data_IF_261384340856
#
_entry.id   IF_261384340856
#
_cell.length_a   1.000
_cell.length_b   1.000
_cell.length_c   1.000
_cell.angle_alpha   90.00
_cell.angle_beta   90.00
_cell.angle_gamma   90.00
#
_symmetry.space_group_name_H-M   'P 1'
#
loop_
_entity.id
_entity.type
_entity.pdbx_description
1 polymer ?
#
# COMPACT_ATOMS: atom_id res chain seq x y z
N UNK A 1 26.26 -11.00 -14.64
CA UNK A 1 24.90 -11.28 -15.37
C UNK A 1 24.09 -9.82 -14.69
N UNK A 2 24.09 -8.77 -13.22
CA UNK A 2 23.41 -7.91 -13.52
C UNK A 2 24.03 -6.74 -14.84
N UNK A 3 25.29 -6.75 -14.54
CA UNK A 3 25.69 -6.16 -15.51
C UNK A 3 25.79 -5.65 -17.38
N UNK A 4 25.21 -7.55 -17.14
CA UNK A 4 25.22 -7.53 -18.78
C UNK A 4 23.52 -7.57 -19.07
N UNK A 5 23.03 -6.47 -18.11
CA UNK A 5 21.48 -6.29 -18.25
C UNK A 5 19.75 -7.28 -18.25
N UNK A 6 20.77 -8.41 -17.40
CA UNK A 6 19.70 -9.76 -16.69
C UNK A 6 19.43 -9.62 -15.54
N UNK A 7 18.79 -9.98 -15.09
CA UNK A 7 18.11 -9.98 -13.79
C UNK A 7 17.85 -11.60 -13.04
N UNK A 8 18.39 -11.54 -12.37
CA UNK A 8 18.91 -13.24 -11.63
C UNK A 8 17.18 -13.12 -10.70
N UNK A 9 16.56 -14.54 -11.15
CA UNK A 9 15.19 -15.22 -10.48
C UNK A 9 15.16 -16.32 -10.59
N UNK A 10 14.66 -16.55 -9.26
CA UNK A 10 14.36 -18.31 -8.64
C UNK A 10 13.05 -18.79 -9.05
N UNK A 11 12.53 -19.40 -9.39
CA UNK A 11 11.45 -20.52 -9.59
C UNK A 11 11.41 -21.31 -8.47
N UNK A 12 10.70 -21.50 -7.42
CA UNK A 12 10.40 -22.43 -6.54
C UNK A 12 8.54 -23.39 -6.57
N UNK A 13 8.44 -24.19 -5.51
CA UNK A 13 7.80 -25.08 -5.48
C UNK A 13 7.03 -25.86 -6.21
N UNK A 14 6.39 -26.71 -6.05
CA UNK A 14 5.90 -27.73 -6.40
C UNK A 14 6.91 -29.17 -5.78
N UNK A 15 6.87 -30.24 -6.88
CA UNK A 15 7.82 -31.24 -6.76
C UNK A 15 9.34 -31.09 -7.15
N UNK A 16 9.07 -30.39 -8.05
CA UNK A 16 10.79 -30.13 -8.77
C UNK A 16 11.61 -29.48 -7.99
N UNK A 17 13.01 -29.29 -8.14
CA UNK A 17 14.13 -28.73 -7.66
C UNK A 17 13.71 -27.00 -7.80
N UNK A 18 14.52 -26.30 -7.16
CA UNK A 18 14.45 -25.26 -7.35
C UNK A 18 15.29 -24.75 -8.49
N UNK A 19 15.32 -23.88 -9.86
CA UNK A 19 15.68 -23.41 -11.03
C UNK A 19 15.78 -21.53 -10.73
N UNK A 20 17.24 -21.71 -11.12
CA UNK A 20 17.71 -20.58 -11.09
C UNK A 20 17.79 -20.23 -12.21
N UNK A 21 17.06 -18.95 -12.93
CA UNK A 21 16.93 -18.12 -14.41
C UNK A 21 17.55 -17.13 -14.81
N UNK A 22 17.67 -16.13 -15.62
CA UNK A 22 17.60 -15.18 -15.54
C UNK A 22 17.29 -14.37 -17.24
N UNK A 23 16.46 -13.24 -16.80
CA UNK A 23 15.61 -12.49 -17.47
C UNK A 23 16.26 -11.28 -17.66
N UNK A 24 15.80 -11.14 -18.64
CA UNK A 24 16.07 -9.35 -19.81
C UNK A 24 15.48 -8.72 -18.86
N UNK A 25 16.60 -7.68 -18.35
CA UNK A 25 15.93 -6.89 -17.41
C UNK A 25 14.61 -5.35 -18.27
N UNK A 26 15.26 -5.30 -19.40
CA UNK A 26 13.98 -4.65 -20.48
C UNK A 26 12.59 -5.20 -20.13
N UNK A 27 12.35 -6.49 -20.45
CA UNK A 27 11.17 -7.48 -20.47
C UNK A 27 10.50 -7.21 -19.41
N UNK A 28 11.33 -7.47 -17.86
CA UNK A 28 10.93 -7.49 -16.54
C UNK A 28 10.16 -6.35 -16.29
N UNK A 29 11.13 -4.71 -16.59
CA UNK A 29 10.52 -3.69 -16.65
C UNK A 29 9.11 -3.87 -17.24
N UNK A 30 9.09 -3.96 -18.25
CA UNK A 30 7.58 -3.81 -19.02
C UNK A 30 6.40 -4.88 -18.49
N UNK A 31 6.90 -5.72 -17.82
CA UNK A 31 5.93 -6.69 -17.21
C UNK A 31 5.65 -6.29 -15.73
N UNK A 32 6.27 -5.86 -15.50
CA UNK A 32 6.41 -4.35 -14.00
C UNK A 32 5.78 -3.64 -13.98
N UNK A 33 5.55 -2.69 -14.74
CA UNK A 33 4.71 -1.80 -15.30
C UNK A 33 3.28 -1.79 -14.54
N UNK A 34 2.91 -2.90 -15.15
CA UNK A 34 1.87 -3.99 -15.36
C UNK A 34 0.79 -4.03 -14.03
N UNK A 35 0.21 -3.14 -13.35
CA UNK A 35 -0.42 -3.22 -11.83
C UNK A 35 -0.53 -4.69 -11.61
N UNK A 36 -1.11 -5.44 -12.99
CA UNK A 36 -1.48 -6.95 -12.24
C UNK A 36 -0.34 -7.92 -12.09
N UNK A 37 0.96 -7.54 -12.48
CA UNK A 37 1.70 -8.58 -12.39
C UNK A 37 2.11 -9.35 -10.91
N UNK A 38 1.79 -9.22 -10.21
CA UNK A 38 2.07 -9.69 -8.79
C UNK A 38 0.24 -10.87 -9.28
N UNK A 39 -0.56 -10.50 -9.46
CA UNK A 39 -1.71 -11.22 -9.94
C UNK A 39 -1.82 -12.22 -10.74
N UNK A 40 -1.00 -12.18 -11.85
CA UNK A 40 -1.40 -12.57 -13.22
C UNK A 40 -0.25 -14.20 -13.16
N UNK A 41 -0.81 -15.03 -13.94
CA UNK A 41 -0.20 -16.41 -14.34
C UNK A 41 0.88 -15.71 -15.77
N UNK A 42 2.55 -16.38 -15.12
CA UNK A 42 2.93 -16.03 -16.37
C UNK A 42 3.47 -17.32 -17.23
N UNK A 43 3.52 -17.54 -18.58
CA UNK A 43 4.02 -18.89 -19.26
C UNK A 43 5.75 -17.86 -18.99
N UNK A 44 6.64 -18.68 -18.73
CA UNK A 44 8.47 -18.28 -18.82
C UNK A 44 8.41 -20.29 -20.13
N UNK A 45 9.53 -19.91 -20.68
CA UNK A 45 10.01 -20.61 -21.45
C UNK A 45 11.09 -20.89 -20.90
N UNK A 46 11.59 -22.34 -20.59
CA UNK A 46 13.06 -22.11 -20.01
C UNK A 46 13.66 -23.85 -20.59
N UNK A 47 14.47 -23.20 -21.62
CA UNK A 47 15.13 -24.31 -21.79
C UNK A 47 14.10 -25.37 -23.41
N UNK A 48 12.76 -24.46 -23.87
CA UNK A 48 11.89 -25.05 -24.38
C UNK A 48 10.97 -25.60 -23.84
N UNK A 49 10.71 -25.81 -22.38
CA UNK A 49 9.77 -26.13 -21.67
C UNK A 49 8.96 -24.82 -21.21
N UNK A 50 7.71 -24.21 -21.62
CA UNK A 50 7.24 -23.94 -21.21
C UNK A 50 6.15 -23.99 -19.45
N UNK A 51 6.68 -23.42 -18.68
CA UNK A 51 6.22 -23.63 -17.19
C UNK A 51 5.47 -21.98 -16.83
N UNK A 52 4.00 -22.69 -16.02
CA UNK A 52 3.51 -21.38 -15.87
C UNK A 52 3.79 -20.98 -14.37
N UNK A 53 4.24 -20.31 -14.06
CA UNK A 53 4.73 -19.32 -12.70
C UNK A 53 3.72 -18.14 -12.25
N UNK A 54 4.03 -17.58 -10.89
CA UNK A 54 3.42 -16.74 -10.71
C UNK A 54 4.14 -15.96 -9.38
N UNK A 55 4.61 -14.24 -10.70
CA UNK A 55 5.34 -13.83 -9.70
C UNK A 55 5.04 -13.34 -7.93
N UNK A 56 5.89 -13.80 -7.45
CA UNK A 56 6.02 -13.53 -5.57
C UNK A 56 6.34 -12.42 -4.87
N UNK A 57 7.51 -12.08 -5.43
CA UNK A 57 8.31 -11.26 -4.66
C UNK A 57 9.10 -10.39 -5.84
N UNK A 58 9.28 -9.05 -6.23
CA UNK A 58 10.03 -8.08 -7.04
C UNK A 58 10.54 -7.39 -5.86
N UNK A 59 12.14 -7.49 -5.57
CA UNK A 59 13.24 -6.40 -5.12
C UNK A 59 13.90 -5.48 -6.15
N UNK A 60 13.42 -4.35 -5.97
CA UNK A 60 14.45 -3.17 -6.79
C UNK A 60 15.78 -2.86 -5.59
N UNK A 61 15.80 -1.74 -6.31
CA UNK A 61 17.59 -1.22 -6.07
C UNK A 61 16.99 0.04 -5.29
N UNK A 62 17.48 0.59 -4.52
CA UNK A 62 17.18 1.86 -3.68
C UNK A 62 16.85 2.82 -4.54
N UNK A 63 18.22 3.06 -4.99
CA UNK A 63 18.49 4.62 -5.67
C UNK A 63 17.89 4.52 -7.04
N UNK A 64 17.82 3.25 -7.91
CA UNK A 64 17.58 3.41 -9.32
C UNK A 64 15.93 2.32 -9.48
N UNK A 65 15.37 2.53 -8.42
CA UNK A 65 14.06 1.64 -8.76
C UNK A 65 14.16 0.60 -9.67
N UNK A 66 15.31 -0.40 -10.36
CA UNK A 66 15.70 -1.14 -10.84
C UNK A 66 15.00 -2.59 -10.49
N UNK A 67 14.73 -3.63 -11.38
CA UNK A 67 14.71 -4.67 -10.49
C UNK A 67 15.96 -5.58 -10.51
N UNK A 68 16.12 -5.93 -9.12
CA UNK A 68 17.37 -6.55 -8.82
C UNK A 68 16.96 -7.78 -8.72
N UNK A 69 16.12 -8.41 -8.75
CA UNK A 69 15.71 -10.52 -8.08
C UNK A 69 14.29 -10.06 -8.20
N UNK A 70 13.91 -11.16 -8.58
CA UNK A 70 12.45 -11.42 -8.67
C UNK A 70 12.47 -13.28 -8.43
N UNK A 71 11.39 -13.42 -7.75
CA UNK A 71 11.22 -14.74 -7.40
C UNK A 71 9.68 -15.39 -7.41
N UNK A 72 9.57 -16.54 -8.31
CA UNK A 72 8.73 -16.81 -8.70
C UNK A 72 8.20 -18.48 -8.17
N UNK A 73 6.81 -18.59 -7.96
CA UNK A 73 6.12 -19.59 -7.49
C UNK A 73 5.50 -20.88 -8.66
N UNK A 74 6.10 -21.96 -9.01
CA UNK A 74 5.44 -22.75 -9.66
C UNK A 74 4.06 -23.17 -9.72
N UNK A 75 3.29 -22.63 -10.22
CA UNK A 75 1.51 -22.96 -10.33
C UNK A 75 1.18 -24.39 -11.01
N UNK A 76 0.87 -25.27 -9.90
CA UNK A 76 0.48 -26.53 -10.48
C UNK A 76 -1.22 -26.44 -10.43
N UNK A 77 -1.97 -27.00 -11.28
CA UNK A 77 -3.25 -27.25 -11.21
C UNK A 77 -4.04 -27.47 -10.23
N UNK A 78 -5.36 -26.96 -9.63
CA UNK A 78 -6.05 -27.11 -8.49
C UNK A 78 -5.15 -26.98 -7.05
N UNK A 79 -3.94 -26.30 -7.55
CA UNK A 79 -3.74 -25.77 -5.56
C UNK A 79 -4.73 -24.43 -5.14
N UNK A 80 -4.57 -24.18 -4.09
CA UNK A 80 -5.01 -22.97 -3.91
C UNK A 80 -3.51 -22.38 -3.55
N UNK A 81 -3.86 -20.64 -4.21
CA UNK A 81 -2.99 -20.37 -3.85
C UNK A 81 -3.34 -18.63 -3.32
N UNK A 82 -2.30 -18.27 -2.24
CA UNK A 82 -2.40 -16.74 -1.89
C UNK A 82 -2.03 -15.74 -2.60
N UNK A 83 -2.94 -14.73 -3.19
CA UNK A 83 -2.40 -13.84 -4.28
C UNK A 83 -2.62 -12.60 -3.97
N UNK A 84 -1.49 -11.39 -4.33
CA UNK A 84 -2.20 -9.86 -3.39
C UNK A 84 -2.64 -9.37 -4.86
N UNK A 85 -4.38 -9.27 -4.64
CA UNK A 85 -4.84 -8.32 -6.24
C UNK A 85 -5.17 -7.05 -5.81
N UNK A 86 -4.92 -6.37 -6.82
CA UNK A 86 -4.84 -4.74 -6.89
C UNK A 86 -6.75 -4.73 -6.73
N UNK A 87 -7.09 -3.69 -6.10
CA UNK A 87 -8.12 -2.96 -5.98
C UNK A 87 -8.36 -2.11 -6.79
N UNK A 88 -8.77 -1.80 -8.09
CA UNK A 88 -9.57 -0.43 -8.91
C UNK A 88 -10.75 0.08 -8.36
N UNK A 89 -10.93 1.23 -8.32
CA UNK A 89 -11.92 2.10 -7.63
C UNK A 89 -12.45 2.74 -9.21
N UNK A 90 -13.72 2.44 -9.38
CA UNK A 90 -14.83 3.13 -10.69
C UNK A 90 -15.50 3.97 -10.01
N UNK A 91 -15.71 4.68 -10.90
CA UNK A 91 -17.33 5.65 -11.11
C UNK A 91 -16.76 7.18 -10.12
N UNK A 92 -15.60 7.24 -9.65
CA UNK A 92 -15.38 8.29 -9.16
C UNK A 92 -16.03 9.35 -9.44
N UNK A 93 -16.76 10.02 -10.56
CA UNK A 93 -16.94 11.33 -10.77
C UNK A 93 -19.01 11.07 -10.65
N UNK A 94 -19.40 9.82 -10.08
CA UNK A 94 -20.80 9.80 -9.46
C UNK A 94 -20.95 9.39 -8.42
N UNK A 95 -20.01 9.54 -7.67
CA UNK A 95 -20.06 9.71 -5.99
C UNK A 95 -20.40 11.18 -5.76
N UNK A 96 -21.81 11.25 -4.77
CA UNK A 96 -22.03 12.30 -4.11
C UNK A 96 -20.86 12.64 -3.54
N UNK A 97 -20.33 11.98 -2.69
CA UNK A 97 -19.50 12.34 -1.85
C UNK A 97 -18.52 13.06 -1.95
N UNK A 98 -17.66 12.25 -3.45
CA UNK A 98 -16.90 12.65 -3.89
C UNK A 98 -16.87 14.72 -4.27
N UNK A 99 -18.21 14.39 -5.05
CA UNK A 99 -18.51 15.70 -5.74
C UNK A 99 -18.67 17.16 -4.35
N UNK A 100 -18.93 16.59 -3.11
CA UNK A 100 -19.03 17.33 -2.07
C UNK A 100 -17.63 17.68 -1.27
N UNK A 101 -16.50 17.50 -1.88
CA UNK A 101 -15.42 17.98 -1.61
C UNK A 101 -14.59 16.48 -0.75
N UNK A 102 -15.85 15.42 -0.34
CA UNK A 102 -14.91 14.45 -0.07
C UNK A 102 -13.34 13.74 -0.34
N UNK A 103 -12.75 13.28 0.26
CA UNK A 103 -11.23 12.48 0.14
C UNK A 103 -11.48 11.50 0.21
N UNK A 104 -10.84 10.70 -0.65
CA UNK A 104 -11.16 9.63 -0.39
C UNK A 104 -9.43 8.42 -0.35
N UNK A 105 -9.71 7.98 0.94
CA UNK A 105 -8.55 7.39 1.51
C UNK A 105 -8.26 6.23 1.58
N UNK A 106 -7.54 5.55 0.66
CA UNK A 106 -7.39 3.96 0.28
C UNK A 106 -6.77 3.93 1.75
N UNK A 107 -6.97 2.36 2.61
CA UNK A 107 -6.50 1.97 3.29
C UNK A 107 -5.53 0.93 2.67
N UNK A 108 -6.20 0.06 1.98
CA UNK A 108 -5.44 -0.77 1.44
C UNK A 108 -6.17 -0.80 -0.27
N UNK A 109 -4.19 -0.59 -0.64
CA UNK A 109 -4.44 -1.11 -2.70
C UNK A 109 -4.61 -2.43 -3.09
N UNK A 110 -3.90 -3.03 -2.52
CA UNK A 110 -4.18 -4.65 -2.77
C UNK A 110 -4.87 -5.48 -1.59
N UNK A 111 -5.77 -6.55 -1.90
CA UNK A 111 -6.05 -7.31 -0.89
C UNK A 111 -5.54 -9.20 -1.11
N UNK A 112 -5.19 -9.42 -0.17
CA UNK A 112 -4.80 -10.82 -0.08
C UNK A 112 -5.95 -11.78 -0.47
N UNK A 113 -5.91 -12.41 -1.23
CA UNK A 113 -7.24 -13.93 -1.55
C UNK A 113 -6.18 -14.87 -1.72
N UNK A 114 -7.12 -15.68 -0.95
CA UNK A 114 -6.76 -17.39 -1.30
C UNK A 114 -7.55 -18.15 -2.43
N UNK A 115 -7.36 -18.01 -3.57
CA UNK A 115 -7.90 -18.17 -4.70
C UNK A 115 -7.26 -19.83 -5.45
N UNK A 116 -7.84 -20.86 -6.14
CA UNK A 116 -7.82 -21.80 -7.03
C UNK A 116 -6.65 -21.07 -8.42
N UNK A 117 -5.83 -21.65 -8.89
CA UNK A 117 -5.16 -21.43 -9.85
C UNK A 117 -5.79 -21.26 -10.90
N UNK A 118 -7.10 -21.85 -11.00
CA UNK A 118 -7.45 -21.83 -12.57
C UNK A 118 -8.08 -20.35 -12.80
N UNK A 119 -8.45 -19.84 -11.73
CA UNK A 119 -9.34 -18.85 -11.04
C UNK A 119 -8.83 -17.36 -10.35
N UNK A 120 -8.07 -17.13 -10.92
CA UNK A 120 -7.38 -15.60 -10.30
C UNK A 120 -8.13 -14.62 -10.94
N UNK A 121 -8.75 -13.83 -9.94
CA UNK A 121 -9.25 -12.71 -10.41
C UNK A 121 -7.93 -11.29 -11.07
N UNK A 122 -8.12 -10.62 -12.05
CA UNK A 122 -6.98 -9.83 -12.36
C UNK A 122 -6.97 -8.46 -11.18
N UNK A 123 -8.27 -8.59 -11.32
CA UNK A 123 -8.67 -7.20 -10.49
C UNK A 123 -9.69 -7.02 -9.88
N UNK A 124 -9.33 -6.76 -8.69
CA UNK A 124 -11.06 -5.87 -7.46
C UNK A 124 -11.79 -4.61 -8.02
N UNK A 125 -12.28 -4.73 -8.47
CA UNK A 125 -13.22 -3.69 -8.95
C UNK A 125 -14.40 -3.11 -7.79
N UNK A 126 -14.12 -1.58 -7.23
CA UNK A 126 -14.96 -1.35 -5.84
C UNK A 126 -15.96 0.23 -6.31
N UNK A 127 -17.04 -0.30 -6.72
CA UNK A 127 -17.77 1.25 -7.46
C UNK A 127 -18.32 2.23 -6.14
N UNK A 128 -18.31 3.17 -6.37
CA UNK A 128 -18.20 4.55 -5.84
C UNK A 128 -19.27 4.83 -5.76
N UNK A 129 -20.44 4.46 -6.73
CA UNK A 129 -21.65 5.43 -7.38
C UNK A 129 -22.46 5.32 -5.46
N UNK A 130 -23.23 5.87 -5.50
CA UNK A 130 -24.05 6.75 -3.94
C UNK A 130 -23.47 6.63 -3.32
N UNK A 131 -22.16 6.76 -2.55
CA UNK A 131 -21.83 6.75 -1.94
C UNK A 131 -21.00 8.11 -1.35
N UNK A 132 -21.59 8.62 0.29
CA UNK A 132 -21.62 9.37 0.88
C UNK A 132 -20.38 9.47 1.74
N UNK A 133 -20.04 10.91 2.18
CA UNK A 133 -19.35 11.07 3.15
C UNK A 133 -19.06 10.56 4.39
N UNK A 134 -18.18 9.79 5.22
CA UNK A 134 -18.39 9.20 5.77
C UNK A 134 -18.57 7.30 6.02
N UNK A 135 -18.94 6.97 4.96
CA UNK A 135 -18.75 5.50 4.49
C UNK A 135 -17.59 5.06 4.04
N UNK A 136 -17.64 3.76 4.48
CA UNK A 136 -16.25 2.93 4.40
C UNK A 136 -16.72 1.90 3.79
N UNK A 137 -15.54 1.27 2.94
CA UNK A 137 -15.87 0.57 1.94
C UNK A 137 -15.34 -0.61 2.49
N UNK A 138 -15.71 -2.08 2.64
CA UNK A 138 -15.39 -3.38 3.18
C UNK A 138 -15.48 -4.61 1.87
N UNK A 139 -14.59 -5.33 2.42
CA UNK A 139 -14.67 -6.49 1.58
C UNK A 139 -15.75 -7.33 1.35
N UNK A 140 -16.72 -7.41 2.31
CA UNK A 140 -18.08 -7.77 1.90
C UNK A 140 -18.73 -6.60 0.52
N UNK A 141 -18.51 -5.29 0.45
CA UNK A 141 -19.14 -4.88 -0.51
C UNK A 141 -18.60 -5.15 -2.29
N UNK A 142 -17.47 -5.74 -2.24
CA UNK A 142 -16.84 -6.36 -3.08
C UNK A 142 -16.92 -7.69 -3.79
N UNK A 143 -17.57 -7.71 -5.06
CA UNK A 143 -18.30 -8.70 -5.49
C UNK A 143 -16.60 -9.95 -5.86
N UNK A 144 -16.86 -10.72 -5.10
CA UNK A 144 -16.26 -11.93 -5.26
C UNK A 144 -16.27 -13.19 -5.73
N UNK A 145 -15.91 -13.91 -6.76
CA UNK A 145 -16.17 -15.41 -6.87
C UNK A 145 -16.04 -16.07 -5.70
N UNK A 146 -16.97 -17.28 -6.09
CA UNK A 146 -17.78 -18.01 -5.01
C UNK A 146 -16.52 -19.30 -4.41
N UNK A 147 -15.56 -19.17 -4.83
CA UNK A 147 -14.03 -19.90 -4.91
C UNK A 147 -12.81 -18.79 -4.43
N UNK A 148 -13.48 -17.82 -4.33
CA UNK A 148 -12.21 -17.03 -4.02
C UNK A 148 -12.80 -16.70 -2.40
N UNK A 149 -12.04 -16.46 -1.75
CA UNK A 149 -11.85 -16.29 -0.24
C UNK A 149 -10.83 -15.31 0.00
N UNK A 150 -11.21 -14.35 1.20
CA UNK A 150 -9.78 -13.11 1.73
C UNK A 150 -9.07 -14.43 2.41
N UNK A 151 -8.23 -13.93 2.78
CA UNK A 151 -7.03 -14.86 3.77
C UNK A 151 -7.32 -14.15 5.05
N UNK A 152 -8.00 -13.15 5.03
CA UNK A 152 -8.06 -12.19 6.55
C UNK A 152 -9.63 -12.61 6.62
N UNK A 153 -10.33 -14.38 7.58
CA UNK A 153 -11.51 -14.51 7.17
C UNK A 153 -11.90 -13.68 8.83
N UNK A 154 -13.01 -13.49 9.23
CA UNK A 154 -13.73 -13.38 10.38
C UNK A 154 -13.69 -11.88 11.29
N UNK A 155 -13.41 -10.93 9.76
CA UNK A 155 -12.76 -9.72 9.96
C UNK A 155 -13.08 -9.30 8.48
N UNK A 156 -14.56 -8.40 8.66
CA UNK A 156 -14.80 -6.93 7.42
C UNK A 156 -14.21 -6.07 7.67
N UNK A 157 -12.74 -6.50 6.82
CA UNK A 157 -11.85 -5.34 6.71
C UNK A 157 -12.03 -4.16 5.98
N UNK A 158 -11.54 -2.83 5.73
CA UNK A 158 -12.40 -1.33 5.33
C UNK A 158 -11.19 -1.61 4.37
N UNK A 159 -11.03 -1.21 3.20
CA UNK A 159 -10.45 -1.62 1.86
C UNK A 159 -10.62 0.03 1.54
N UNK A 160 -11.58 1.10 1.79
CA UNK A 160 -11.44 2.48 1.52
C UNK A 160 -12.49 2.91 2.28
N UNK A 161 -12.27 4.40 2.88
CA UNK A 161 -13.10 5.08 3.45
C UNK A 161 -13.11 6.52 2.74
N UNK A 162 -14.36 7.20 2.80
CA UNK A 162 -14.40 8.42 2.26
C UNK A 162 -14.65 9.75 3.08
N UNK A 163 -13.82 10.16 3.04
CA UNK A 163 -13.60 11.34 4.80
C UNK A 163 -13.85 12.65 3.84
N UNK A 164 -14.56 13.03 5.06
CA UNK A 164 -15.15 14.67 4.82
C UNK A 164 -13.31 15.79 4.85
N UNK A 165 -13.06 16.60 4.05
CA UNK A 165 -12.31 16.97 3.73
C UNK A 165 -11.86 18.16 5.21
N UNK A 166 -10.44 17.81 5.48
CA UNK A 166 -10.17 18.50 7.00
C UNK A 166 -9.82 20.08 6.75
N UNK A 167 -10.82 20.98 7.08
CA UNK A 167 -10.60 22.28 6.54
C UNK A 167 -9.90 22.69 8.01
N UNK A 168 -8.67 22.79 7.53
CA UNK A 168 -7.80 23.45 8.82
C UNK A 168 -8.35 24.84 8.85
N UNK A 169 -9.27 25.36 9.76
CA UNK A 169 -9.44 26.57 10.83
C UNK A 169 -8.05 27.10 10.95
N UNK A 170 -7.55 27.60 10.32
CA UNK A 170 -6.90 29.04 10.78
C UNK A 170 -6.62 29.36 12.02
N UNK A 171 -6.23 29.51 13.03
CA UNK A 171 -6.67 30.17 14.31
C UNK A 171 -6.52 31.26 13.91
N UNK A 172 -7.95 32.20 14.12
CA UNK A 172 -7.77 33.41 14.29
C UNK A 172 -7.05 33.77 15.07
N UNK A 173 -6.19 34.77 14.38
CA UNK A 173 -5.43 35.65 15.53
C UNK A 173 -6.43 36.82 15.98
N UNK A 174 -6.09 36.59 17.71
CA UNK A 174 -6.99 37.28 18.37
C UNK A 174 -6.34 39.06 17.92
N UNK A 175 -7.85 39.33 17.77
CA UNK A 175 -7.35 40.94 17.46
C UNK A 175 -7.38 41.35 18.61
N UNK A 176 -5.80 42.29 18.05
CA UNK A 176 -5.56 43.38 19.61
C UNK A 176 -6.47 44.38 19.60
N UNK A 177 -7.03 44.61 20.78
CA UNK A 177 -8.23 45.83 21.51
C UNK A 177 -7.07 46.66 22.06
N UNK A 178 -6.53 47.40 21.04
CA UNK A 178 -6.20 48.83 21.86
C UNK A 178 -7.25 49.38 22.62
N UNK A 179 -6.97 49.70 23.86
CA UNK A 179 -7.12 51.33 24.57
C UNK A 179 -6.51 51.02 26.15
N UNK A 180 -5.76 52.22 26.19
CA UNK A 180 -5.79 53.19 27.24
C UNK A 180 -4.82 52.89 29.03
N UNK A 181 -3.57 53.33 28.37
CA UNK A 181 -3.71 54.70 29.58
C UNK A 181 -3.48 54.88 31.15
N UNK A 182 -2.76 54.29 31.69
CA UNK A 182 -2.58 54.99 33.30
C UNK A 182 -1.16 54.90 34.35
N UNK A 183 -0.71 55.46 34.06
CA UNK A 183 0.11 55.94 35.30
C UNK A 183 0.83 54.76 36.56
N UNK A 184 2.22 55.12 36.09
CA UNK A 184 2.91 55.21 37.23
C UNK A 184 3.41 54.53 38.94
N UNK A 185 4.49 53.90 39.18
CA UNK A 185 4.48 53.88 40.64
C UNK A 185 5.53 52.71 40.77
N UNK A 186 6.86 52.90 40.75
CA UNK A 186 7.60 52.89 41.40
C UNK A 186 8.23 51.80 42.47
N UNK A 187 9.50 51.51 41.94
CA UNK A 187 10.59 50.87 43.25
C UNK A 187 10.44 49.30 43.79
N UNK A 188 11.27 48.94 43.79
CA UNK A 188 11.80 48.10 44.87
C UNK A 188 12.63 46.66 44.77
N UNK A 189 14.05 47.02 44.35
CA UNK A 189 14.78 46.17 45.20
C UNK A 189 14.82 44.63 45.46
N UNK A 190 15.92 43.96 45.02
CA UNK A 190 17.18 43.11 45.47
C UNK A 190 16.79 41.94 45.97
N UNK A 191 17.62 40.96 45.90
CA UNK A 191 18.05 39.90 46.24
C UNK A 191 18.04 38.55 45.80
N UNK A 192 19.09 37.85 44.94
CA UNK A 192 19.93 37.24 45.62
C UNK A 192 20.08 36.06 45.37
N UNK A 193 20.40 35.47 44.92
CA UNK A 193 21.95 33.95 44.79
C UNK A 193 21.61 32.54 45.31
N UNK A 194 22.21 32.06 44.73
CA UNK A 194 22.94 30.57 44.78
C UNK A 194 22.09 29.49 44.54
N UNK A 195 22.47 28.92 43.64
CA UNK A 195 23.56 27.97 43.57
C UNK A 195 23.18 25.98 44.37
N UNK A 196 23.54 25.63 43.49
CA UNK A 196 24.25 24.69 43.65
C UNK A 196 23.13 22.96 43.07
N UNK A 197 23.91 22.32 42.18
CA UNK A 197 25.19 21.28 42.44
C UNK A 197 25.01 19.86 42.89
N UNK A 198 24.70 18.87 42.15
CA UNK A 198 24.41 17.43 42.85
C UNK A 198 24.34 16.60 41.41
N UNK A 199 24.49 15.95 40.50
CA UNK A 199 25.30 14.67 40.65
C UNK A 199 24.95 13.63 40.18
N UNK A 200 25.40 12.73 38.86
CA UNK A 200 25.18 11.57 38.55
C UNK A 200 25.92 10.89 39.65
N UNK A 201 25.18 9.27 39.96
CA UNK A 201 25.95 8.22 38.90
C UNK A 201 24.84 7.33 38.89
N UNK A 202 25.01 6.30 37.56
CA UNK A 202 25.02 5.05 37.68
C UNK A 202 24.43 3.88 38.21
N UNK A 203 23.63 2.68 37.74
CA UNK A 203 23.83 1.29 37.66
C UNK A 203 22.84 0.80 36.80
#
# INVERSE_FOLDING_TARGET
IRNSGLVPAIIYGGKEENQKISISKKLLKTLIEKENFLSSIITLNIEGKPQNVLPREVKYHILSDEPTHVDFLRVLPGVRIKIEVPVNFINHEKSPGLKRGGVLNIVRRKVELNCPSEKIPENLTLDLDGIDIGESFKISSVKLDSEVTPTIQGRDFVIATLAAPTVMKEPEKPAEAEAAEGTEGTEGAEGAAAATDGEKPAA
#
